data_IF_735206401825
#
_entry.id   IF_735206401825
#
_cell.length_a   1.000
_cell.length_b   1.000
_cell.length_c   1.000
_cell.angle_alpha   90.00
_cell.angle_beta   90.00
_cell.angle_gamma   90.00
#
_symmetry.space_group_name_H-M   'P 1'
#
loop_
_entity.id
_entity.type
_entity.pdbx_description
1 polymer ?
#
# COMPACT_ATOMS: atom_id res chain seq x y z
N UNK A 1 3.68 -14.88 19.83
CA UNK A 1 2.70 -14.33 20.54
C UNK A 1 1.11 -15.12 19.57
N UNK A 2 -0.13 -15.22 19.97
CA UNK A 2 -1.11 -15.84 19.97
C UNK A 2 -2.47 -14.92 19.40
N UNK A 3 -2.46 -14.38 18.13
CA UNK A 3 -3.36 -13.35 18.19
C UNK A 3 -4.62 -13.12 18.72
N UNK A 4 -4.53 -12.24 19.61
CA UNK A 4 -5.68 -12.18 20.57
C UNK A 4 -7.57 -11.52 19.46
N UNK A 5 -8.48 -12.40 19.22
CA UNK A 5 -9.28 -12.17 18.32
C UNK A 5 -10.01 -11.07 19.25
N UNK A 6 -10.47 -9.74 19.04
CA UNK A 6 -11.66 -9.34 19.66
C UNK A 6 -12.97 -9.35 18.66
N UNK A 7 -14.01 -9.26 19.20
CA UNK A 7 -15.66 -9.12 18.73
C UNK A 7 -16.24 -7.97 19.12
N UNK A 8 -16.42 -7.62 17.76
CA UNK A 8 -17.20 -6.24 18.23
C UNK A 8 -18.94 -6.34 17.48
N UNK A 9 -20.09 -5.33 18.27
CA UNK A 9 -20.96 -5.82 17.29
C UNK A 9 -21.25 -4.01 16.79
N UNK A 10 -21.67 -4.15 15.60
CA UNK A 10 -21.80 -2.81 15.23
C UNK A 10 -23.37 -2.79 14.02
N UNK A 11 -24.21 -1.33 14.17
CA UNK A 11 -25.46 -1.34 13.60
C UNK A 11 -25.08 -0.97 12.16
N UNK A 12 -25.72 -1.75 10.83
CA UNK A 12 -25.71 -0.83 9.98
C UNK A 12 -27.01 -0.54 9.35
N UNK A 13 -27.13 0.50 8.40
CA UNK A 13 -28.18 0.55 7.81
C UNK A 13 -28.27 -0.68 6.59
N UNK A 14 -29.79 -0.95 6.71
CA UNK A 14 -30.40 -1.95 5.82
C UNK A 14 -29.88 -1.81 4.91
N UNK A 15 -30.27 -0.94 4.04
CA UNK A 15 -29.43 -1.18 2.46
C UNK A 15 -27.89 -1.83 2.41
N UNK A 16 -27.04 -1.11 3.32
CA UNK A 16 -25.83 -1.37 3.38
C UNK A 16 -25.71 -2.95 3.82
N UNK A 17 -26.30 -3.53 4.57
CA UNK A 17 -26.36 -4.81 4.88
C UNK A 17 -26.80 -5.75 4.17
N UNK A 18 -28.04 -5.37 3.30
CA UNK A 18 -28.22 -6.16 2.52
C UNK A 18 -27.10 -6.26 0.95
N UNK A 19 -26.65 -5.00 0.96
CA UNK A 19 -25.10 -5.07 -0.64
C UNK A 19 -23.98 -5.86 0.00
N UNK A 20 -24.08 -5.58 1.20
CA UNK A 20 -22.69 -6.80 2.07
C UNK A 20 -23.50 -8.50 1.68
N UNK A 21 -24.31 -8.36 1.77
CA UNK A 21 -24.91 -9.64 1.80
C UNK A 21 -24.97 -10.29 0.64
N UNK A 22 -25.29 -9.50 -0.18
CA UNK A 22 -24.92 -9.90 -1.95
C UNK A 22 -23.48 -10.45 -2.27
N UNK A 23 -22.69 -9.39 -1.64
CA UNK A 23 -21.65 -9.62 -2.07
C UNK A 23 -21.02 -10.53 -1.63
N UNK A 24 -20.77 -10.89 -0.42
CA UNK A 24 -19.80 -11.89 0.55
C UNK A 24 -20.69 -13.19 -0.28
N UNK A 25 -21.79 -13.31 -0.79
CA UNK A 25 -22.51 -14.34 -1.74
C UNK A 25 -21.84 -15.01 -3.09
N UNK A 26 -21.68 -13.50 -3.50
CA UNK A 26 -20.48 -13.96 -5.09
C UNK A 26 -19.21 -14.16 -4.56
N UNK A 27 -18.74 -13.75 -3.28
CA UNK A 27 -17.54 -13.97 -3.41
C UNK A 27 -17.38 -15.39 -2.49
N UNK A 28 -18.28 -15.92 -2.41
CA UNK A 28 -18.46 -17.22 -1.25
C UNK A 28 -17.76 -17.32 0.16
N UNK A 29 -17.87 -15.92 0.77
CA UNK A 29 -16.94 -15.51 1.98
C UNK A 29 -18.13 -15.38 3.19
N UNK A 30 -17.83 -15.70 4.23
CA UNK A 30 -18.76 -15.62 5.34
C UNK A 30 -18.58 -13.90 5.59
N UNK A 31 -19.35 -13.50 6.63
CA UNK A 31 -19.70 -12.29 7.03
C UNK A 31 -18.64 -11.50 7.25
N UNK A 32 -17.79 -12.62 8.50
CA UNK A 32 -16.77 -12.10 9.43
C UNK A 32 -15.54 -11.79 8.56
N UNK A 33 -15.68 -13.19 7.47
CA UNK A 33 -14.39 -13.19 6.49
C UNK A 33 -14.58 -11.42 5.75
N UNK A 34 -15.68 -10.94 5.04
CA UNK A 34 -15.51 -9.86 3.99
C UNK A 34 -15.30 -8.81 4.47
N UNK A 35 -15.95 -8.76 6.11
CA UNK A 35 -16.02 -7.68 7.06
C UNK A 35 -14.87 -7.27 7.31
N UNK A 36 -13.58 -8.56 7.51
CA UNK A 36 -12.23 -8.87 8.11
C UNK A 36 -11.31 -8.31 6.60
N UNK A 37 -11.14 -8.58 5.66
CA UNK A 37 -10.75 -8.75 4.38
C UNK A 37 -11.17 -7.07 4.07
N UNK A 38 -11.82 -6.35 4.11
CA UNK A 38 -12.19 -4.65 3.74
C UNK A 38 -11.49 -3.93 4.94
N UNK A 39 -11.81 -4.24 6.21
CA UNK A 39 -11.12 -3.59 7.54
C UNK A 39 -9.61 -3.72 6.84
N UNK A 40 -9.24 -4.67 6.79
CA UNK A 40 -7.10 -4.85 6.22
C UNK A 40 -6.46 -4.20 4.85
N UNK A 41 -7.67 -4.02 4.22
CA UNK A 41 -7.32 -3.65 3.27
C UNK A 41 -7.45 -1.82 3.46
N UNK A 42 -9.16 -1.57 3.68
CA UNK A 42 -8.81 0.17 3.96
C UNK A 42 -7.82 0.42 5.32
N UNK A 43 -7.18 -0.37 6.11
CA UNK A 43 -6.36 0.10 7.37
C UNK A 43 -4.57 0.27 6.09
N UNK A 44 -4.17 -0.94 5.41
CA UNK A 44 -3.30 -1.34 4.20
C UNK A 44 -3.02 0.26 3.27
N UNK A 45 -4.34 0.68 2.62
CA UNK A 45 -4.32 2.28 1.88
C UNK A 45 -4.17 3.34 2.50
N UNK A 46 -4.72 3.12 3.79
CA UNK A 46 -4.22 4.04 5.14
C UNK A 46 -2.33 4.66 5.15
N UNK A 47 -2.28 3.75 5.54
CA UNK A 47 -0.73 3.44 6.03
C UNK A 47 -0.37 3.64 4.72
N UNK A 48 -0.48 3.48 3.83
CA UNK A 48 0.50 3.03 2.42
C UNK A 48 0.87 5.25 1.99
N UNK A 49 -0.89 5.66 2.01
CA UNK A 49 -0.95 6.96 1.62
C UNK A 49 -0.78 7.51 2.81
N UNK A 50 -0.43 7.77 4.79
CA UNK A 50 0.20 8.23 5.29
C UNK A 50 1.88 8.04 4.96
N UNK A 51 2.49 6.95 4.79
CA UNK A 51 3.81 6.62 4.34
C UNK A 51 4.65 6.97 3.08
N UNK A 52 3.66 7.59 1.76
CA UNK A 52 4.02 8.41 0.55
C UNK A 52 3.88 9.64 0.45
N UNK A 53 2.66 9.94 1.86
CA UNK A 53 2.96 11.42 1.96
C UNK A 53 3.97 12.14 3.29
N UNK A 54 4.70 10.78 4.07
CA UNK A 54 5.75 11.23 4.61
C UNK A 54 7.02 11.73 4.20
N UNK A 55 7.05 10.18 3.09
CA UNK A 55 8.45 10.42 2.28
C UNK A 55 8.20 11.80 1.51
N UNK A 56 7.76 12.51 0.88
CA UNK A 56 7.53 13.51 0.07
C UNK A 56 7.37 14.40 0.80
N UNK A 57 7.18 14.89 2.05
CA UNK A 57 7.71 15.80 3.29
C UNK A 57 8.93 15.80 3.57
N UNK A 58 8.92 14.54 3.76
CA UNK A 58 10.65 14.43 4.24
C UNK A 58 11.55 14.97 3.30
N UNK A 59 10.84 14.99 1.62
CA UNK A 59 12.05 14.99 0.59
C UNK A 59 12.22 16.75 0.34
N UNK A 60 11.11 16.97 1.14
CA UNK A 60 10.76 18.91 0.83
C UNK A 60 11.27 19.18 1.43
N UNK A 61 11.57 18.92 2.96
CA UNK A 61 11.94 19.49 3.95
C UNK A 61 13.32 19.22 4.33
N UNK A 62 14.00 18.26 3.30
CA UNK A 62 14.90 17.60 3.74
C UNK A 62 15.50 17.58 2.29
N UNK A 63 15.54 18.18 1.44
CA UNK A 63 16.50 17.94 -0.20
C UNK A 63 17.55 17.74 -0.15
N UNK A 64 18.33 16.47 -0.60
CA UNK A 64 19.33 16.16 -1.37
C UNK A 64 20.64 17.27 -1.54
N UNK A 65 21.44 17.84 -1.03
CA UNK A 65 22.89 18.40 -1.71
C UNK A 65 23.06 18.23 -2.53
N UNK A 66 23.59 19.46 -3.58
CA UNK A 66 24.24 19.21 -4.93
C UNK A 66 25.13 18.20 -4.74
N UNK A 67 26.27 18.07 -3.36
CA UNK A 67 27.36 17.37 -3.39
C UNK A 67 26.68 15.95 -3.38
N UNK A 68 25.30 15.50 -2.99
CA UNK A 68 25.02 14.30 -2.29
C UNK A 68 24.30 13.87 -3.64
N UNK A 69 23.43 14.54 -4.55
CA UNK A 69 22.90 14.48 -5.96
C UNK A 69 24.65 13.80 -6.75
N UNK A 70 25.30 14.76 -6.49
CA UNK A 70 26.15 14.33 -7.95
C UNK A 70 27.07 12.94 -7.37
N UNK A 71 27.47 12.68 -5.73
CA UNK A 71 27.71 11.12 -5.50
C UNK A 71 26.51 10.43 -6.14
N UNK A 72 25.67 10.43 -6.07
CA UNK A 72 24.77 9.13 -6.15
C UNK A 72 24.16 9.42 -7.95
N UNK A 73 24.84 10.19 -9.06
CA UNK A 73 24.82 10.48 -9.78
C UNK A 73 25.97 9.66 -11.03
N UNK A 74 26.64 10.01 -9.94
CA UNK A 74 28.11 9.02 -10.12
C UNK A 74 28.32 7.27 -10.13
N UNK A 75 27.31 7.08 -8.86
CA UNK A 75 27.52 5.49 -8.17
C UNK A 75 26.18 5.03 -9.44
N UNK A 76 25.34 5.69 -9.65
CA UNK A 76 24.02 5.66 -10.43
C UNK A 76 25.16 5.18 -12.27
N UNK A 77 25.51 6.11 -12.40
CA UNK A 77 26.29 5.77 -13.73
C UNK A 77 27.21 4.89 -13.74
N UNK A 78 28.05 4.70 -12.93
CA UNK A 78 28.29 3.15 -12.63
C UNK A 78 28.28 1.92 -12.61
N UNK A 79 26.89 1.72 -12.26
CA UNK A 79 25.92 1.04 -11.78
C UNK A 79 25.68 0.16 -13.06
N UNK A 80 24.84 1.61 -14.06
CA UNK A 80 24.02 1.13 -15.21
C UNK A 80 25.20 0.94 -16.67
N UNK A 81 26.29 1.81 -16.38
CA UNK A 81 27.26 1.20 -17.21
C UNK A 81 27.85 -0.23 -17.06
N UNK A 82 27.91 -0.90 -16.69
CA UNK A 82 27.63 -2.41 -16.24
C UNK A 82 27.23 -3.40 -16.61
N UNK A 83 25.84 -2.95 -16.85
CA UNK A 83 24.96 -3.55 -17.52
C UNK A 83 25.39 -3.03 -19.28
N UNK A 84 25.04 -4.45 -19.97
CA UNK A 84 24.70 -4.00 -21.36
C UNK A 84 23.73 -3.98 -21.73
N UNK A 85 23.23 -2.53 -22.04
CA UNK A 85 21.89 -2.48 -22.49
C UNK A 85 21.32 -3.32 -23.66
N UNK A 86 21.14 -4.22 -23.28
CA UNK A 86 20.17 -5.82 -24.11
C UNK A 86 18.69 -4.76 -24.27
N UNK A 87 18.69 -4.16 -25.52
CA UNK A 87 18.10 -3.38 -26.38
C UNK A 87 17.33 -4.83 -27.32
N UNK A 88 16.77 -5.32 -26.69
CA UNK A 88 15.85 -5.69 -28.01
C UNK A 88 14.56 -5.06 -28.31
N UNK A 89 14.75 -4.64 -29.65
CA UNK A 89 13.67 -3.62 -29.99
C UNK A 89 12.87 -5.43 -30.86
N UNK A 90 11.73 -5.12 -30.29
CA UNK A 90 10.15 -5.54 -30.87
C UNK A 90 9.22 -5.31 -30.55
#
# INVERSE_FOLDING_TARGET
MTAQTVKIEVSLPQEEFRQIERLRRELKLSRSALITQAIRQLLEERQRKDNIQRYITGYRDHPETPEEYAGFQEMAQRAFSQEPWNGEQG
#
